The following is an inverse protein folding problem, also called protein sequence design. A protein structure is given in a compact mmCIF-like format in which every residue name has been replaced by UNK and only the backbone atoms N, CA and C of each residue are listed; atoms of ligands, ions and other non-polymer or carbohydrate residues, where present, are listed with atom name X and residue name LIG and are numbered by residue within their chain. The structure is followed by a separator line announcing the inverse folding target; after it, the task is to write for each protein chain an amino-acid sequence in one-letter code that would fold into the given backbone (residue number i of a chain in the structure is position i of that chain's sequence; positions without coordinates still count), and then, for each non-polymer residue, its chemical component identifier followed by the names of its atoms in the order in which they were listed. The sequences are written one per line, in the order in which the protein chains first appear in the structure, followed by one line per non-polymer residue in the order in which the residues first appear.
data_IF_545931793460
#
_entry.id   IF_545931793460
#
_cell.length_a   1.000
_cell.length_b   1.000
_cell.length_c   1.000
_cell.angle_alpha   90.00
_cell.angle_beta   90.00
_cell.angle_gamma   90.00
#
_symmetry.space_group_name_H-M   'P 1'
#
loop_
_entity.id
_entity.type
_entity.pdbx_description
1 polymer ?
#
# COMPACT_ATOMS: atom_id res chain seq x y z
N UNK A 1 -46.49 -26.18 -1.78
CA UNK A 1 -45.27 -25.72 -2.28
C UNK A 1 -44.81 -24.58 -2.76
N UNK A 2 -43.57 -23.68 -2.03
CA UNK A 2 -43.20 -22.60 -1.88
C UNK A 2 -41.56 -22.60 -2.33
N UNK A 3 -41.98 -22.18 -4.04
CA UNK A 3 -40.52 -22.27 -4.60
C UNK A 3 -40.07 -20.73 -3.55
N UNK A 4 -38.63 -20.77 -3.18
CA UNK A 4 -37.86 -19.73 -2.95
C UNK A 4 -36.91 -19.35 -3.77
N UNK A 5 -37.06 -17.74 -4.91
CA UNK A 5 -36.33 -17.91 -5.76
C UNK A 5 -35.30 -16.98 -4.80
N UNK A 6 -34.01 -17.06 -4.62
CA UNK A 6 -32.85 -16.32 -4.50
C UNK A 6 -32.42 -15.81 -5.38
N UNK A 7 -32.91 -14.25 -4.87
CA UNK A 7 -32.55 -13.20 -5.56
C UNK A 7 -31.00 -12.75 -5.57
N UNK A 8 -30.09 -13.30 -6.32
CA UNK A 8 -29.23 -12.60 -6.37
C UNK A 8 -28.45 -11.29 -5.75
N UNK A 9 -27.50 -11.55 -4.55
CA UNK A 9 -27.44 -10.51 -3.97
C UNK A 9 -26.51 -10.14 -4.32
N UNK A 10 -26.91 -8.31 -5.34
CA UNK A 10 -25.81 -7.79 -6.21
C UNK A 10 -24.54 -7.56 -4.83
N UNK A 11 -23.22 -7.40 -5.79
CA UNK A 11 -22.27 -7.46 -5.05
C UNK A 11 -21.85 -6.14 -4.30
N UNK A 12 -21.88 -5.85 -3.03
CA UNK A 12 -21.80 -4.71 -2.45
C UNK A 12 -20.78 -3.97 -3.26
N UNK A 13 -21.18 -3.02 -3.86
CA UNK A 13 -19.84 -2.04 -3.74
C UNK A 13 -19.02 -1.23 -2.62
N UNK A 14 -18.43 -2.22 -2.35
CA UNK A 14 -17.16 -1.42 -1.15
C UNK A 14 -16.52 -0.37 -1.41
N UNK A 15 -17.48 0.75 -0.74
CA UNK A 15 -16.66 1.96 -0.76
C UNK A 15 -15.50 2.02 0.08
N UNK A 16 -14.63 2.26 0.02
CA UNK A 16 -13.09 2.50 0.42
C UNK A 16 -12.50 1.79 1.65
N UNK A 17 -12.27 0.29 1.95
CA UNK A 17 -11.52 -0.12 2.98
C UNK A 17 -10.47 -0.52 2.04
N UNK A 18 -9.17 -0.43 1.44
CA UNK A 18 -8.50 -0.81 1.30
C UNK A 18 -8.03 -2.76 1.77
N UNK A 19 -8.35 -3.43 0.79
CA UNK A 19 -8.24 -4.70 1.75
C UNK A 19 -6.95 -5.16 2.38
N UNK A 20 -6.95 -6.04 3.11
CA UNK A 20 -5.27 -5.86 4.10
C UNK A 20 -4.38 -6.56 3.38
N UNK A 21 -4.32 -7.37 2.17
CA UNK A 21 -3.79 -7.45 1.02
C UNK A 21 -3.19 -5.85 0.02
N UNK A 22 -4.07 -5.40 0.08
CA UNK A 22 -3.81 -4.12 -0.69
C UNK A 22 -3.15 -3.42 0.33
N UNK A 23 -3.21 -3.02 1.38
CA UNK A 23 -2.55 -2.48 2.55
C UNK A 23 -1.11 -3.25 2.31
N UNK A 24 -0.88 -4.28 2.52
CA UNK A 24 0.13 -4.82 2.72
C UNK A 24 1.37 -4.57 1.05
N UNK A 25 0.26 -4.93 -0.01
CA UNK A 25 1.47 -4.38 -1.46
C UNK A 25 1.49 -3.20 -1.72
N UNK A 26 0.82 -2.39 -0.86
CA UNK A 26 1.13 -0.31 -0.92
C UNK A 26 2.47 -0.19 0.23
N UNK A 27 2.67 -1.07 1.31
CA UNK A 27 3.75 -1.05 2.08
C UNK A 27 4.94 -1.68 1.75
N UNK A 28 4.78 -2.70 1.16
CA UNK A 28 5.59 -3.49 0.31
C UNK A 28 6.28 -2.63 -1.19
N UNK A 29 5.42 -2.02 -2.00
CA UNK A 29 6.03 -1.13 -3.00
C UNK A 29 6.46 0.09 -2.31
N UNK A 30 5.96 0.71 -1.26
CA UNK A 30 6.60 1.92 -0.85
C UNK A 30 8.12 1.79 -0.64
N UNK A 31 7.64 0.66 0.76
CA UNK A 31 9.49 0.39 1.20
C UNK A 31 10.50 0.05 0.11
N UNK A 32 10.15 -0.75 -1.13
CA UNK A 32 10.83 -0.71 -2.63
C UNK A 32 11.58 0.79 -3.30
N UNK A 33 10.54 1.94 -3.32
CA UNK A 33 10.17 2.65 -3.96
C UNK A 33 11.62 3.70 -2.97
N UNK A 34 11.92 3.32 -1.19
CA UNK A 34 12.10 4.11 -0.27
C UNK A 34 13.94 3.33 -0.87
N UNK A 35 14.00 2.13 -0.80
CA UNK A 35 15.50 1.62 -1.09
C UNK A 35 15.39 1.44 -2.27
N UNK A 36 15.03 2.23 -3.49
CA UNK A 36 15.26 2.36 -4.87
C UNK A 36 16.29 4.06 -4.54
N UNK A 37 15.58 4.75 -4.03
CA UNK A 37 15.75 6.32 -3.75
C UNK A 37 16.85 6.42 -2.99
N UNK A 38 16.92 5.44 -1.92
CA UNK A 38 17.93 5.47 -1.20
C UNK A 38 19.27 5.22 -2.14
N UNK A 39 19.29 3.81 -2.50
CA UNK A 39 19.63 3.46 -3.55
C UNK A 39 20.46 4.67 -4.59
N UNK A 40 19.76 5.48 -4.89
CA UNK A 40 20.46 6.74 -6.36
C UNK A 40 20.68 7.58 -5.28
N UNK A 41 21.15 7.52 -4.17
CA UNK A 41 21.77 9.10 -3.68
C UNK A 41 20.74 9.69 -3.29
N UNK A 42 19.10 9.61 -3.53
CA UNK A 42 18.46 10.26 -3.32
C UNK A 42 17.33 10.49 -1.85
N UNK A 43 17.16 11.41 -0.63
CA UNK A 43 16.22 11.35 -0.12
C UNK A 43 15.24 10.52 -0.08
N UNK A 44 14.44 10.12 0.88
CA UNK A 44 13.38 9.80 0.95
C UNK A 44 12.01 10.73 1.89
N UNK A 45 11.08 11.34 0.38
CA UNK A 45 10.68 12.50 0.99
C UNK A 45 9.13 12.16 0.60
N UNK A 46 8.25 12.82 1.38
CA UNK A 46 6.82 12.80 0.95
C UNK A 46 6.68 13.52 -0.60
N UNK A 47 7.38 14.20 -1.07
CA UNK A 47 7.55 14.22 -2.70
C UNK A 47 8.08 13.44 -3.57
N UNK A 48 8.80 12.64 -3.10
CA UNK A 48 9.70 11.74 -3.71
C UNK A 48 8.51 10.11 -3.84
N UNK A 49 8.06 10.20 -2.61
CA UNK A 49 6.62 9.11 -2.88
C UNK A 49 5.08 9.53 -3.74
N UNK A 50 5.09 10.80 -3.48
CA UNK A 50 3.99 11.01 -4.34
C UNK A 50 3.98 11.00 -5.90
N UNK A 51 5.16 11.25 -6.35
CA UNK A 51 6.15 11.31 -7.45
C UNK A 51 6.34 9.49 -8.31
N UNK A 52 6.51 8.57 -7.15
CA UNK A 52 6.33 7.37 -7.26
C UNK A 52 4.74 6.33 -7.58
N UNK A 53 4.38 7.75 -7.15
CA UNK A 53 2.38 7.07 -7.60
C UNK A 53 1.56 6.99 -6.17
N UNK A 54 2.22 7.06 -4.72
CA UNK A 54 1.28 6.92 -3.57
C UNK A 54 0.88 8.26 -3.40
N UNK A 55 -0.68 7.97 -2.90
CA UNK A 55 -1.43 9.04 -2.11
C UNK A 55 -1.13 9.78 -0.83
N UNK A 56 -1.00 11.05 -0.66
CA UNK A 56 -0.40 12.08 0.42
C UNK A 56 -1.22 11.21 1.86
N UNK A 57 -2.07 10.19 1.86
CA UNK A 57 -2.99 9.38 2.57
C UNK A 57 -2.37 8.08 2.73
N UNK A 58 -1.90 7.24 2.10
CA UNK A 58 -1.14 6.09 1.85
C UNK A 58 0.49 6.65 2.33
N UNK A 59 0.92 7.33 1.52
CA UNK A 59 2.32 7.98 2.49
C UNK A 59 2.05 8.18 3.95
N UNK A 60 1.64 8.89 4.53
CA UNK A 60 1.10 8.92 5.88
C UNK A 60 0.45 8.15 6.77
N UNK A 61 0.18 6.84 6.05
CA UNK A 61 -0.47 5.77 6.98
C UNK A 61 0.54 4.47 6.89
N UNK A 62 1.79 4.88 5.99
CA UNK A 62 2.19 3.58 5.59
C UNK A 62 4.02 3.74 5.68
N UNK A 63 4.24 5.19 6.14
CA UNK A 63 5.73 5.58 5.53
C UNK A 63 6.21 4.36 6.73
N UNK A 64 5.48 4.59 8.49
CA UNK A 64 6.62 4.29 9.02
C UNK A 64 6.95 3.00 9.16
N UNK A 65 5.73 1.99 8.23
CA UNK A 65 6.14 0.88 8.44
C UNK A 65 6.91 0.04 6.94
N UNK A 66 6.83 1.05 6.17
CA UNK A 66 7.66 0.82 4.72
C UNK A 66 8.86 1.41 5.24
N UNK A 67 9.41 2.17 5.94
CA UNK A 67 10.50 2.32 6.43
C UNK A 67 11.45 1.65 7.04
N UNK A 68 10.71 0.62 8.01
CA UNK A 68 10.64 -0.55 9.04
C UNK A 68 11.22 -1.17 8.12
N UNK A 69 10.72 -1.83 6.86
CA UNK A 69 10.81 -2.75 6.08
C UNK A 69 12.27 -2.41 5.42
N UNK A 70 11.96 -1.09 4.79
CA UNK A 70 13.30 -0.70 4.35
C UNK A 70 14.90 -0.55 4.94
N UNK A 71 14.81 -0.57 5.80
CA UNK A 71 15.87 -0.46 7.04
C UNK A 71 16.29 -1.82 7.44
N UNK A 72 15.39 -2.37 7.27
CA UNK A 72 15.29 -4.03 7.61
C UNK A 72 16.24 -4.89 6.70
N UNK A 73 15.79 -4.31 5.62
CA UNK A 73 15.93 -5.09 4.24
C UNK A 73 17.21 -4.66 3.78
N UNK A 74 17.60 -3.09 4.28
CA UNK A 74 19.06 -2.53 3.93
C UNK A 74 20.15 -2.83 4.04
N UNK A 75 19.81 -3.69 5.72
CA UNK A 75 21.10 -4.07 7.03
C UNK A 75 21.04 -5.61 6.38
N UNK A 76 20.41 -5.85 5.62
CA UNK A 76 20.98 -7.58 5.15
C UNK A 76 21.69 -7.87 3.58
N UNK A 77 22.32 -7.08 3.47
CA UNK A 77 23.08 -6.84 2.33
C UNK A 77 24.49 -6.73 2.70
#
# INVERSE_FOLDING_TARGET
MITIQQKFAAPIPTRGFPKPSAQASTVSRMAQSMLELSSNGRIVDREALVQAGFTSVEISTYSEAAADIANASGRAG
#
